data_IF_285442579739
#
_entry.id   IF_285442579739
#
_cell.length_a   1.000
_cell.length_b   1.000
_cell.length_c   1.000
_cell.angle_alpha   90.00
_cell.angle_beta   90.00
_cell.angle_gamma   90.00
#
_symmetry.space_group_name_H-M   'P 1'
#
loop_
_entity.id
_entity.type
_entity.pdbx_description
1 polymer ?
#
# COMPACT_ATOMS: atom_id res chain seq x y z
N UNK A 1 24.62 6.46 25.35
CA UNK A 1 23.72 7.67 25.03
C UNK A 1 22.42 7.84 24.84
N UNK A 2 21.69 7.89 25.25
CA UNK A 2 20.17 8.19 25.36
C UNK A 2 19.97 9.20 23.86
N UNK A 3 19.20 8.34 23.15
CA UNK A 3 18.23 8.64 21.47
C UNK A 3 17.12 7.98 22.06
N UNK A 4 16.19 9.18 21.01
CA UNK A 4 14.75 8.87 21.21
C UNK A 4 14.92 8.99 19.84
N UNK A 5 14.58 8.11 18.84
CA UNK A 5 13.98 8.00 17.55
C UNK A 5 12.88 8.35 17.26
N UNK A 6 12.69 9.69 15.90
CA UNK A 6 11.90 10.38 15.90
C UNK A 6 11.24 10.78 14.40
N UNK A 7 10.67 10.68 13.57
CA UNK A 7 10.23 10.64 11.99
C UNK A 7 11.27 11.90 11.34
N UNK A 8 11.92 12.64 12.12
CA UNK A 8 13.40 13.69 12.04
C UNK A 8 14.64 12.99 11.57
N UNK A 9 14.44 11.66 12.32
CA UNK A 9 16.07 11.23 11.99
C UNK A 9 16.42 10.71 10.59
N UNK A 10 17.36 10.29 9.94
CA UNK A 10 17.73 9.37 9.06
C UNK A 10 16.86 8.49 8.76
N UNK A 11 16.61 8.49 7.27
CA UNK A 11 15.94 7.65 6.72
C UNK A 11 16.68 6.42 5.91
N UNK A 12 17.11 5.87 5.97
CA UNK A 12 17.74 4.57 5.24
C UNK A 12 17.09 4.16 3.82
N UNK A 13 17.71 4.17 3.07
CA UNK A 13 17.17 3.96 1.79
C UNK A 13 17.23 2.65 1.33
N UNK A 14 17.66 1.70 1.91
CA UNK A 14 17.97 0.25 1.55
C UNK A 14 16.72 -0.03 2.38
N UNK A 15 16.08 0.33 3.55
CA UNK A 15 14.79 -0.50 4.26
C UNK A 15 13.79 0.22 4.45
N UNK A 16 14.23 1.67 4.69
CA UNK A 16 13.02 3.03 5.34
C UNK A 16 13.05 2.64 6.35
N UNK A 17 13.63 2.53 7.04
CA UNK A 17 14.27 2.10 8.77
C UNK A 17 14.52 4.10 9.07
N UNK A 18 14.15 4.60 10.17
CA UNK A 18 14.89 5.66 10.87
C UNK A 18 16.22 5.06 11.71
N UNK A 19 16.90 5.90 11.55
CA UNK A 19 18.28 6.04 12.76
C UNK A 19 18.83 6.96 12.88
N UNK A 20 19.56 6.83 14.48
CA UNK A 20 20.20 7.89 14.99
C UNK A 20 22.02 7.54 14.87
N UNK A 21 22.38 8.16 14.51
CA UNK A 21 23.97 8.24 14.23
C UNK A 21 24.72 8.87 15.46
N UNK A 22 25.67 8.15 16.06
CA UNK A 22 26.44 9.24 16.88
C UNK A 22 28.29 8.80 16.83
N UNK A 23 28.37 10.22 16.75
CA UNK A 23 30.07 9.95 16.45
C UNK A 23 30.99 9.77 17.95
N UNK A 24 31.82 8.52 18.23
CA UNK A 24 32.60 7.96 19.09
C UNK A 24 34.34 8.54 19.26
N UNK A 25 34.69 9.00 19.89
CA UNK A 25 36.46 9.66 19.71
C UNK A 25 37.24 8.45 20.12
N UNK A 26 37.81 7.71 19.60
CA UNK A 26 38.68 6.56 19.98
C UNK A 26 40.25 6.77 19.83
N UNK A 27 41.51 6.20 20.89
CA UNK A 27 42.86 6.51 20.03
C UNK A 27 42.79 5.20 19.29
N UNK A 28 43.86 4.59 18.88
CA UNK A 28 44.71 3.60 18.22
C UNK A 28 45.00 2.56 19.02
N UNK A 29 44.46 1.33 18.99
CA UNK A 29 44.77 0.17 19.88
C UNK A 29 43.79 0.25 21.37
N UNK A 30 42.87 1.39 21.08
CA UNK A 30 41.55 1.55 22.51
C UNK A 30 40.52 0.33 21.91
N UNK A 31 40.70 -0.40 22.95
CA UNK A 31 38.93 -1.41 22.85
C UNK A 31 37.72 0.19 23.16
N UNK A 32 36.97 -0.37 22.59
CA UNK A 32 35.42 0.48 22.64
C UNK A 32 34.14 -0.51 22.37
N UNK A 33 33.59 -0.70 23.70
CA UNK A 33 32.56 -1.32 23.84
C UNK A 33 31.08 -0.57 23.67
N UNK A 34 30.10 -0.74 23.04
CA UNK A 34 28.84 -0.23 22.47
C UNK A 34 28.01 -1.41 22.61
N UNK A 35 27.43 -1.08 24.15
CA UNK A 35 25.82 -1.79 24.22
C UNK A 35 24.94 -0.80 24.05
N UNK A 36 23.99 -1.48 23.45
CA UNK A 36 22.39 -1.08 22.78
C UNK A 36 21.22 -1.67 23.58
N UNK A 37 20.61 -1.16 24.09
CA UNK A 37 19.21 -1.51 24.46
C UNK A 37 18.49 -0.68 23.59
N UNK A 38 17.07 -1.76 23.62
CA UNK A 38 15.78 -0.78 23.14
C UNK A 38 15.04 -1.78 23.39
N UNK A 39 13.35 -1.21 24.53
CA UNK A 39 12.76 -1.94 24.76
C UNK A 39 11.56 -1.79 23.88
N UNK A 40 11.67 -1.10 22.83
CA UNK A 40 10.78 -0.68 21.08
C UNK A 40 10.42 -1.85 20.07
N UNK A 41 12.00 -1.88 20.34
CA UNK A 41 12.15 -2.69 18.58
C UNK A 41 13.47 -3.30 18.67
N UNK A 42 13.38 -3.80 17.85
CA UNK A 42 14.74 -5.13 17.54
C UNK A 42 15.97 -3.90 17.10
N UNK A 43 16.87 -3.81 18.23
CA UNK A 43 17.94 -2.81 17.40
C UNK A 43 19.13 -3.02 16.71
N UNK A 44 19.73 -2.44 15.98
CA UNK A 44 20.58 -2.72 15.01
C UNK A 44 21.99 -1.36 15.14
N UNK A 45 23.31 -2.14 15.76
CA UNK A 45 24.09 -1.50 15.48
C UNK A 45 25.09 -1.79 14.57
N UNK A 46 25.22 -0.12 13.74
CA UNK A 46 26.03 0.03 12.58
C UNK A 46 27.45 0.38 13.17
N UNK A 47 28.81 0.07 12.66
CA UNK A 47 29.98 0.77 13.44
C UNK A 47 30.49 0.99 12.16
N UNK A 48 30.88 2.34 11.74
CA UNK A 48 31.85 2.92 10.29
C UNK A 48 32.68 3.64 10.98
N UNK A 49 34.21 3.55 10.28
CA UNK A 49 35.24 4.15 10.38
C UNK A 49 36.51 3.57 10.26
N UNK A 50 37.50 4.40 9.38
CA UNK A 50 38.83 4.48 9.10
C UNK A 50 39.36 3.01 9.75
N UNK A 51 39.99 2.41 9.10
CA UNK A 51 40.94 0.72 9.48
C UNK A 51 39.44 -0.28 9.77
N UNK A 52 38.47 0.07 10.00
CA UNK A 52 37.03 -1.14 9.77
C UNK A 52 37.58 -1.81 8.12
N UNK A 53 38.33 -3.03 7.92
CA UNK A 53 38.70 -3.48 6.51
C UNK A 53 37.81 -4.51 6.18
N UNK A 54 36.81 -4.14 4.90
CA UNK A 54 36.22 -5.53 4.33
C UNK A 54 34.80 -5.24 3.69
N UNK A 55 34.04 -3.30 4.21
CA UNK A 55 32.63 -3.42 3.28
C UNK A 55 31.91 -4.89 3.85
N UNK A 56 31.91 -5.14 5.30
CA UNK A 56 30.91 -5.66 5.68
C UNK A 56 30.83 -5.07 6.90
N UNK A 57 29.59 -4.28 7.00
CA UNK A 57 28.79 -3.97 8.27
C UNK A 57 29.13 -4.69 9.40
N UNK A 58 30.21 -4.13 10.56
CA UNK A 58 29.87 -5.28 11.44
C UNK A 58 28.04 -5.02 12.00
N UNK A 59 27.63 -6.61 11.61
CA UNK A 59 25.88 -6.70 11.30
C UNK A 59 25.72 -8.13 12.60
N UNK A 60 25.31 -7.51 13.87
CA UNK A 60 24.94 -8.18 14.86
C UNK A 60 23.82 -8.28 14.54
N UNK A 61 22.87 -8.97 14.33
CA UNK A 61 21.37 -9.61 13.94
C UNK A 61 21.07 -10.65 14.82
N UNK A 62 21.02 -10.77 16.16
CA UNK A 62 20.01 -11.77 16.95
C UNK A 62 18.81 -11.46 17.09
N UNK A 63 17.84 -12.77 16.58
CA UNK A 63 16.74 -12.93 16.27
C UNK A 63 16.12 -13.51 17.70
N UNK A 64 15.40 -11.99 18.67
CA UNK A 64 14.61 -12.29 19.76
C UNK A 64 14.54 -11.10 20.18
N UNK A 65 12.98 -10.96 21.21
CA UNK A 65 12.47 -9.36 21.45
C UNK A 65 13.29 -9.88 22.87
N UNK A 66 13.93 -8.52 23.24
CA UNK A 66 14.92 -8.51 24.67
C UNK A 66 15.90 -8.69 24.66
N UNK A 67 16.77 -8.42 23.88
CA UNK A 67 18.39 -8.82 23.69
C UNK A 67 19.12 -7.43 24.81
N UNK A 68 20.47 -7.89 25.21
CA UNK A 68 21.28 -7.38 25.87
C UNK A 68 22.76 -6.96 24.85
N UNK A 69 23.30 -6.35 24.55
CA UNK A 69 24.46 -6.10 23.51
C UNK A 69 25.25 -5.70 24.36
N UNK A 70 26.38 -6.79 23.82
CA UNK A 70 28.00 -6.25 24.08
C UNK A 70 28.60 -6.83 23.19
N UNK A 71 29.05 -5.65 22.31
CA UNK A 71 29.75 -5.55 20.87
C UNK A 71 31.14 -4.94 21.83
N UNK A 72 32.24 -6.20 21.10
CA UNK A 72 33.83 -5.88 21.44
C UNK A 72 34.38 -5.76 20.09
N UNK A 73 34.55 -4.38 19.26
CA UNK A 73 35.81 -4.34 18.58
C UNK A 73 37.27 -5.16 18.44
N UNK A 74 37.97 -5.88 18.67
CA UNK A 74 39.17 -6.48 18.35
C UNK A 74 39.77 -6.17 16.39
N UNK A 75 40.47 -5.76 16.80
CA UNK A 75 41.87 -6.03 15.34
C UNK A 75 41.11 -5.22 14.13
N UNK A 76 41.16 -4.09 14.29
CA UNK A 76 40.74 -3.02 12.82
C UNK A 76 42.34 -2.91 12.37
N UNK A 77 43.10 -3.19 11.78
CA UNK A 77 44.24 -2.38 11.76
C UNK A 77 43.85 -0.96 10.47
N UNK A 78 43.76 0.26 11.04
CA UNK A 78 44.18 1.69 10.41
C UNK A 78 45.62 2.09 9.87
N UNK A 79 45.69 2.07 8.60
CA UNK A 79 46.84 2.59 8.05
C UNK A 79 47.04 4.18 8.23
N UNK A 80 47.68 4.84 8.94
CA UNK A 80 47.55 6.24 8.60
C UNK A 80 47.16 7.42 9.76
N UNK A 81 48.36 7.58 10.64
CA UNK A 81 48.03 8.38 11.82
C UNK A 81 48.06 9.71 12.02
N UNK A 82 46.93 10.44 12.10
CA UNK A 82 46.18 11.25 12.02
C UNK A 82 44.62 10.94 12.53
N UNK A 83 44.36 12.06 13.90
CA UNK A 83 43.20 11.60 14.61
C UNK A 83 42.10 11.62 13.75
N UNK A 84 41.42 10.62 13.91
CA UNK A 84 40.26 9.92 12.65
C UNK A 84 39.02 9.59 13.47
N UNK A 85 38.25 9.85 13.18
CA UNK A 85 36.73 9.82 14.15
C UNK A 85 36.20 8.24 13.36
N UNK A 86 35.93 8.04 14.98
CA UNK A 86 34.99 6.85 14.66
C UNK A 86 33.57 7.18 14.51
N UNK A 87 32.76 6.86 13.83
CA UNK A 87 31.51 7.20 13.58
C UNK A 87 30.43 5.97 13.69
N UNK A 88 29.85 5.84 14.72
CA UNK A 88 29.00 4.68 15.50
C UNK A 88 27.37 5.02 14.69
N UNK A 89 27.14 4.24 13.37
CA UNK A 89 25.72 4.47 13.38
C UNK A 89 24.64 3.66 13.57
N UNK A 90 24.18 3.86 14.77
CA UNK A 90 22.91 2.87 15.18
C UNK A 90 21.84 3.06 14.36
N UNK A 91 21.83 2.30 13.38
CA UNK A 91 20.87 1.92 12.23
C UNK A 91 19.42 0.85 13.23
N UNK A 92 18.64 1.74 13.61
CA UNK A 92 17.51 0.42 14.40
C UNK A 92 17.11 0.07 13.51
N UNK A 93 16.87 -1.38 13.03
CA UNK A 93 16.04 -1.86 11.72
C UNK A 93 14.82 -1.97 12.65
N UNK A 94 13.46 -0.95 12.35
CA UNK A 94 12.49 -1.97 12.34
C UNK A 94 12.58 -3.51 11.89
N UNK A 95 12.65 -4.56 12.38
CA UNK A 95 11.71 -5.83 12.13
C UNK A 95 10.78 -5.70 12.04
N UNK A 96 9.80 -5.90 11.07
CA UNK A 96 8.67 -5.93 10.92
C UNK A 96 7.82 -6.33 12.46
N UNK A 97 7.71 -5.93 13.55
CA UNK A 97 6.81 -5.74 14.60
C UNK A 97 5.81 -6.14 13.76
N UNK A 98 4.97 -7.69 13.27
CA UNK A 98 3.66 -7.75 12.63
C UNK A 98 3.37 -6.65 12.05
N UNK A 99 3.30 -6.41 10.78
CA UNK A 99 3.32 -5.32 10.00
C UNK A 99 1.08 -5.61 10.36
N UNK A 100 0.81 -4.93 11.11
CA UNK A 100 -0.78 -5.10 11.24
C UNK A 100 -1.06 -4.95 9.88
N UNK A 101 -1.60 -5.74 9.27
CA UNK A 101 -2.14 -6.45 7.52
C UNK A 101 -2.93 -4.66 7.62
N UNK A 102 -2.92 -3.78 6.55
CA UNK A 102 -3.83 -2.49 6.20
C UNK A 102 -4.74 -3.63 5.81
N UNK A 103 -6.63 -3.55 6.75
CA UNK A 103 -7.50 -4.39 6.73
C UNK A 103 -8.48 -3.03 5.32
N UNK A 104 -8.97 -4.20 4.59
CA UNK A 104 -9.39 -3.93 3.31
C UNK A 104 -10.91 -4.25 3.30
N UNK A 105 -11.66 -3.19 3.36
CA UNK A 105 -13.07 -3.50 2.75
C UNK A 105 -13.16 -3.17 1.83
N UNK A 106 -13.97 -4.32 1.00
CA UNK A 106 -14.56 -3.67 -0.73
C UNK A 106 -16.04 -3.54 -0.67
N UNK A 107 -16.54 -2.67 -1.54
CA UNK A 107 -17.70 -2.36 -1.55
C UNK A 107 -18.13 -3.18 -2.91
N UNK A 108 -19.27 -3.82 -3.55
CA UNK A 108 -19.60 -4.13 -4.26
C UNK A 108 -21.47 -4.13 -4.66
N UNK A 109 -21.78 -3.83 -6.21
CA UNK A 109 -22.93 -4.51 -6.66
C UNK A 109 -23.05 -5.36 -7.44
N UNK A 110 -22.41 -5.72 -8.14
CA UNK A 110 -22.25 -6.39 -9.43
C UNK A 110 -21.64 -7.57 -9.15
N UNK A 111 -21.51 -8.15 -10.44
CA UNK A 111 -20.21 -9.43 -10.69
C UNK A 111 -19.09 -9.77 -10.10
N UNK A 112 -18.59 -9.01 -9.66
CA UNK A 112 -17.22 -8.89 -8.94
C UNK A 112 -16.08 -8.57 -9.25
N UNK A 113 -15.47 -8.97 -10.49
CA UNK A 113 -14.12 -9.06 -11.32
C UNK A 113 -13.08 -8.47 -10.44
N UNK A 114 -13.60 -7.06 -10.29
CA UNK A 114 -12.34 -6.41 -10.01
C UNK A 114 -11.95 -6.93 -8.26
N UNK A 115 -13.31 -7.44 -7.68
CA UNK A 115 -13.05 -7.84 -6.53
C UNK A 115 -12.27 -9.37 -6.78
N UNK A 116 -12.35 -10.44 -7.54
CA UNK A 116 -11.76 -11.33 -8.01
C UNK A 116 -10.53 -11.20 -8.31
N UNK A 117 -9.75 -9.75 -9.07
CA UNK A 117 -8.53 -9.71 -9.35
C UNK A 117 -8.05 -9.15 -7.99
N UNK A 118 -8.72 -8.69 -7.02
CA UNK A 118 -7.95 -8.31 -6.34
C UNK A 118 -7.79 -9.37 -4.79
N UNK A 119 -8.90 -9.76 -4.75
CA UNK A 119 -8.27 -12.03 -4.01
C UNK A 119 -6.99 -12.29 -4.69
N UNK A 120 -7.41 -12.85 -5.86
CA UNK A 120 -6.19 -13.42 -6.49
C UNK A 120 -4.61 -12.75 -6.39
N UNK A 121 -4.33 -11.76 -6.24
CA UNK A 121 -3.51 -10.53 -5.98
C UNK A 121 -3.13 -10.79 -4.71
N UNK A 122 -4.13 -10.63 -3.98
CA UNK A 122 -3.85 -10.54 -2.25
C UNK A 122 -4.02 -12.08 -1.33
N UNK A 123 -4.47 -12.84 -2.30
CA UNK A 123 -4.83 -14.13 -1.26
C UNK A 123 -4.50 -15.71 -1.39
N UNK A 124 -3.49 -15.61 -2.30
CA UNK A 124 -3.12 -16.48 -2.80
C UNK A 124 -2.46 -17.72 -1.85
N UNK A 125 -1.95 -18.60 -2.32
CA UNK A 125 -1.51 -19.92 -1.47
C UNK A 125 0.18 -19.29 -0.31
N UNK A 126 0.15 -19.91 0.52
CA UNK A 126 1.41 -19.39 1.29
C UNK A 126 2.57 -20.25 0.53
N UNK A 127 3.30 -19.52 -0.14
CA UNK A 127 4.59 -20.06 -0.49
C UNK A 127 5.49 -19.41 -1.75
N UNK A 128 4.27 -18.65 -2.03
CA UNK A 128 5.47 -17.55 -2.97
C UNK A 128 5.75 -16.45 -2.28
N UNK A 129 6.91 -15.81 -1.64
CA UNK A 129 7.37 -14.67 -0.86
C UNK A 129 6.93 -13.75 -0.89
N UNK A 130 5.84 -13.33 -1.24
CA UNK A 130 5.72 -11.70 -1.53
C UNK A 130 5.00 -10.79 -0.32
N UNK A 131 6.33 -10.24 0.06
CA UNK A 131 6.41 -9.06 1.13
C UNK A 131 4.38 -8.57 1.39
N UNK A 132 4.43 -8.23 -0.05
CA UNK A 132 3.46 -7.19 0.31
C UNK A 132 1.45 -7.96 0.89
N UNK A 133 1.93 -9.30 0.74
CA UNK A 133 0.68 -9.85 1.60
C UNK A 133 0.94 -9.63 3.26
N UNK A 134 1.71 -9.62 3.88
CA UNK A 134 1.61 -9.81 5.20
C UNK A 134 1.23 -7.96 5.73
N UNK A 135 1.48 -7.48 4.55
CA UNK A 135 0.99 -5.85 4.60
C UNK A 135 -0.71 -5.63 4.39
N UNK A 136 -1.38 -6.32 3.09
CA UNK A 136 -2.75 -6.15 3.43
C UNK A 136 -3.62 -7.39 3.06
N UNK A 137 -5.04 -7.14 3.80
CA UNK A 137 -5.97 -8.41 3.57
C UNK A 137 -7.11 -7.41 3.29
N UNK A 138 -7.71 -8.38 2.60
CA UNK A 138 -9.40 -8.33 2.27
C UNK A 138 -10.20 -9.19 3.70
N UNK A 139 -10.69 -8.00 4.41
CA UNK A 139 -11.34 -8.35 5.32
C UNK A 139 -12.70 -8.91 5.35
N UNK A 140 -13.33 -7.98 4.30
CA UNK A 140 -14.80 -7.89 4.49
C UNK A 140 -15.66 -7.49 3.03
N UNK A 141 -16.62 -8.56 2.93
CA UNK A 141 -17.04 -7.50 1.16
C UNK A 141 -18.28 -7.26 1.62
N UNK A 142 -18.80 -5.91 1.55
CA UNK A 142 -20.17 -5.46 1.30
C UNK A 142 -20.99 -5.24 0.22
N UNK A 143 -22.25 -5.94 -0.03
CA UNK A 143 -23.03 -5.62 -1.31
C UNK A 143 -24.25 -4.49 -0.85
N UNK A 144 -24.64 -3.84 -1.53
CA UNK A 144 -26.06 -3.14 -0.95
C UNK A 144 -27.29 -4.00 -1.41
N UNK A 145 -26.34 -4.95 -2.75
CA UNK A 145 -27.78 -6.30 -2.79
C UNK A 145 -27.59 -7.86 -2.59
N UNK A 146 -28.07 -8.75 -2.31
CA UNK A 146 -28.29 -10.20 -1.96
C UNK A 146 -27.69 -11.03 -3.18
N UNK A 147 -28.11 -10.43 -4.50
CA UNK A 147 -27.95 -10.95 -5.97
C UNK A 147 -26.81 -10.93 -6.13
N UNK A 148 -25.63 -10.04 -5.69
CA UNK A 148 -24.17 -9.51 -6.61
C UNK A 148 -23.86 -10.79 -6.70
N UNK A 149 -23.27 -11.27 -7.57
CA UNK A 149 -22.19 -11.91 -7.48
C UNK A 149 -20.64 -11.91 -7.16
N UNK A 150 -20.45 -10.68 -6.74
CA UNK A 150 -19.09 -10.60 -6.05
C UNK A 150 -19.42 -11.54 -4.66
N UNK A 151 -20.52 -11.71 -3.86
CA UNK A 151 -20.60 -12.44 -2.81
C UNK A 151 -20.09 -14.25 -2.93
N UNK A 152 -20.71 -14.80 -3.87
CA UNK A 152 -20.03 -15.90 -4.20
C UNK A 152 -18.59 -16.04 -4.39
N UNK A 153 -17.91 -15.16 -4.74
CA UNK A 153 -16.42 -15.12 -4.86
C UNK A 153 -16.21 -14.98 -3.68
N UNK A 154 -16.66 -14.05 -2.96
CA UNK A 154 -16.19 -13.30 -1.41
C UNK A 154 -15.97 -14.92 -0.78
N UNK A 155 -17.26 -15.80 -0.36
CA UNK A 155 -17.39 -17.25 -0.34
C UNK A 155 -16.76 -18.06 -0.14
N UNK A 156 -16.30 -18.42 -1.88
CA UNK A 156 -15.06 -19.17 -2.21
C UNK A 156 -13.77 -19.43 -1.43
N UNK A 157 -13.79 -17.48 -1.08
CA UNK A 157 -11.98 -17.41 -0.62
C UNK A 157 -12.40 -17.39 1.28
N UNK A 158 -13.49 -17.35 1.74
CA UNK A 158 -13.71 -17.49 3.19
C UNK A 158 -13.58 -16.26 3.28
N UNK A 159 -13.79 -15.11 2.53
CA UNK A 159 -13.77 -13.90 2.97
C UNK A 159 -15.01 -13.56 3.62
N UNK A 160 -15.65 -12.82 5.09
CA UNK A 160 -16.83 -12.45 5.45
C UNK A 160 -17.67 -11.34 4.59
N UNK A 161 -18.90 -11.80 3.97
CA UNK A 161 -20.09 -10.83 3.79
C UNK A 161 -20.63 -9.82 4.54
N UNK A 162 -21.32 -9.14 4.22
CA UNK A 162 -22.69 -8.05 4.47
C UNK A 162 -22.99 -7.59 3.51
N UNK A 163 -24.64 -8.00 3.86
CA UNK A 163 -25.41 -7.34 2.34
C UNK A 163 -25.95 -6.34 3.27
N UNK A 164 -25.82 -4.38 2.93
CA UNK A 164 -26.88 -3.97 3.42
C UNK A 164 -28.10 -3.71 3.60
N UNK A 165 -28.89 -3.69 4.52
CA UNK A 165 -30.59 -2.85 4.41
C UNK A 165 -30.52 -2.07 3.96
N UNK A 166 -29.53 -0.92 3.73
CA UNK A 166 -30.12 0.16 3.22
C UNK A 166 -28.90 0.84 2.67
N UNK A 167 -28.05 1.04 1.52
CA UNK A 167 -26.89 1.64 1.19
C UNK A 167 -26.60 3.05 1.47
N UNK A 168 -27.42 3.66 1.89
CA UNK A 168 -27.95 5.40 2.32
C UNK A 168 -27.72 5.39 3.19
N UNK A 169 -27.74 4.36 4.45
CA UNK A 169 -27.84 4.52 6.19
C UNK A 169 -26.13 4.66 6.45
N UNK A 170 -26.01 5.86 6.89
CA UNK A 170 -24.33 5.91 7.08
C UNK A 170 -24.03 4.78 8.26
N UNK A 171 -24.79 4.87 9.01
CA UNK A 171 -24.96 4.41 10.41
C UNK A 171 -24.69 2.67 10.48
N UNK A 172 -24.75 2.19 9.53
CA UNK A 172 -25.35 0.79 9.06
C UNK A 172 -23.50 0.45 8.66
N UNK A 173 -23.14 1.47 7.46
CA UNK A 173 -21.77 1.30 6.41
C UNK A 173 -20.78 1.85 7.63
N UNK A 174 -20.79 2.50 8.18
CA UNK A 174 -19.97 2.99 9.58
C UNK A 174 -19.59 1.72 10.39
N UNK A 175 -20.92 0.79 10.76
CA UNK A 175 -20.90 -0.29 11.98
C UNK A 175 -19.94 -1.40 11.07
N UNK A 176 -20.50 -1.64 9.94
CA UNK A 176 -20.01 -2.35 9.02
C UNK A 176 -17.90 -2.11 8.32
N UNK A 177 -18.00 -1.14 8.52
CA UNK A 177 -16.69 -0.85 7.84
C UNK A 177 -15.68 -0.54 9.69
N UNK A 178 -15.78 -0.46 10.97
CA UNK A 178 -15.35 0.24 11.98
C UNK A 178 -14.15 -0.71 11.74
N UNK A 179 -13.88 -1.95 11.52
CA UNK A 179 -12.32 -2.50 11.36
C UNK A 179 -11.67 -2.18 10.17
N UNK A 180 -12.44 -1.18 9.03
CA UNK A 180 -11.07 -0.95 7.77
C UNK A 180 -10.48 0.52 7.86
N UNK A 181 -9.30 -0.24 7.53
CA UNK A 181 -8.69 1.02 6.90
C UNK A 181 -8.66 1.63 5.80
N UNK A 182 -8.57 0.49 4.55
CA UNK A 182 -9.04 1.31 3.14
C UNK A 182 -10.71 0.72 2.58
N UNK A 183 -10.81 1.39 1.82
CA UNK A 183 -12.13 0.89 1.63
C UNK A 183 -12.17 0.93 0.17
N UNK A 184 -12.33 -0.22 -0.56
CA UNK A 184 -12.20 0.05 -2.32
C UNK A 184 -13.78 0.10 -2.49
N UNK A 185 -14.39 0.77 -3.49
CA UNK A 185 -15.56 0.52 -4.32
C UNK A 185 -14.79 -0.10 -5.65
N UNK A 186 -15.55 -1.28 -5.92
CA UNK A 186 -15.48 -2.05 -6.73
C UNK A 186 -16.61 -2.70 -7.17
N UNK A 187 -17.12 -1.59 -8.65
CA UNK A 187 -18.44 -1.90 -9.01
C UNK A 187 -19.56 -1.68 -8.24
N UNK A 188 -19.24 -0.60 -7.42
CA UNK A 188 -20.46 -0.03 -6.50
C UNK A 188 -21.06 1.08 -6.92
N UNK A 189 -22.62 0.57 -7.05
CA UNK A 189 -23.27 2.03 -7.88
C UNK A 189 -24.37 2.77 -6.95
N UNK A 190 -23.66 2.82 -5.93
CA UNK A 190 -24.46 3.63 -4.80
C UNK A 190 -23.44 5.11 -4.18
N UNK A 191 -23.86 6.11 -4.26
CA UNK A 191 -23.70 7.52 -3.66
C UNK A 191 -23.54 7.12 -2.01
N UNK A 192 -21.93 7.21 -1.51
CA UNK A 192 -21.47 6.74 -0.28
C UNK A 192 -22.08 8.22 0.53
N UNK A 193 -22.47 7.84 1.85
CA UNK A 193 -22.82 9.22 2.52
C UNK A 193 -22.21 9.89 2.96
N UNK A 194 -22.30 11.18 2.85
CA UNK A 194 -21.01 11.98 3.11
C UNK A 194 -20.10 11.42 4.49
N UNK A 195 -20.64 11.13 6.18
CA UNK A 195 -20.46 11.00 7.02
C UNK A 195 -19.38 9.62 6.77
N UNK A 196 -19.39 8.84 5.78
CA UNK A 196 -18.54 7.73 5.67
C UNK A 196 -17.43 7.99 4.68
N UNK A 197 -17.50 8.82 4.02
CA UNK A 197 -16.60 9.40 2.78
C UNK A 197 -15.60 10.52 3.71
N UNK A 198 -16.30 11.28 4.96
CA UNK A 198 -15.45 11.98 5.55
C UNK A 198 -14.78 11.09 6.70
N UNK A 199 -15.29 9.80 7.37
CA UNK A 199 -14.19 8.52 7.95
C UNK A 199 -12.96 8.20 7.45
N UNK A 200 -13.41 7.89 6.04
CA UNK A 200 -12.44 7.73 5.58
C UNK A 200 -11.80 8.30 4.12
N UNK A 201 -11.72 9.54 4.92
CA UNK A 201 -11.07 10.60 3.42
C UNK A 201 -9.84 10.10 3.44
N UNK A 202 -9.10 10.17 2.09
CA UNK A 202 -7.72 10.20 1.24
C UNK A 202 -8.05 7.89 1.87
N UNK A 203 -8.58 7.54 2.11
CA UNK A 203 -8.65 5.77 2.40
C UNK A 203 -10.18 5.36 1.80
N UNK A 204 -10.51 5.68 0.71
CA UNK A 204 -11.40 5.13 0.26
C UNK A 204 -11.70 5.30 -1.31
N UNK A 205 -11.02 4.78 -2.12
CA UNK A 205 -10.83 4.42 -3.39
C UNK A 205 -12.27 3.89 -4.33
N UNK A 206 -12.29 4.85 -5.62
CA UNK A 206 -12.86 4.03 -6.56
C UNK A 206 -12.35 3.80 -7.91
N UNK A 207 -12.65 2.19 -8.44
CA UNK A 207 -12.33 2.30 -9.83
C UNK A 207 -13.55 2.43 -10.95
N UNK A 208 -13.12 3.37 -11.74
CA UNK A 208 -14.05 3.72 -13.15
C UNK A 208 -13.52 3.12 -14.23
N UNK A 209 -14.14 2.73 -15.02
CA UNK A 209 -13.99 2.24 -16.16
C UNK A 209 -14.28 3.11 -17.40
N UNK A 210 -13.45 4.49 -17.24
CA UNK A 210 -13.18 5.84 -18.39
C UNK A 210 -11.90 6.34 -17.68
N UNK A 211 -11.22 7.67 -18.76
CA UNK A 211 -10.24 8.36 -17.96
C UNK A 211 -10.82 9.40 -17.45
N UNK A 212 -11.37 9.10 -16.55
CA UNK A 212 -11.88 10.44 -15.43
C UNK A 212 -10.81 12.23 -16.17
N UNK A 213 -11.54 13.04 -16.41
CA UNK A 213 -12.93 13.39 -16.03
C UNK A 213 -14.25 12.74 -17.14
N UNK A 214 -13.33 12.19 -18.28
CA UNK A 214 -14.41 12.15 -19.19
C UNK A 214 -15.15 10.88 -19.09
N UNK A 215 -16.45 10.96 -19.35
CA UNK A 215 -17.42 9.72 -19.00
C UNK A 215 -17.47 9.42 -18.00
N UNK A 216 -17.75 10.06 -16.73
CA UNK A 216 -17.74 10.24 -15.16
C UNK A 216 -19.27 10.37 -15.11
N UNK A 217 -19.29 10.56 -13.71
CA UNK A 217 -20.89 11.04 -13.05
C UNK A 217 -21.97 9.75 -13.22
N UNK A 218 -23.07 10.82 -13.12
CA UNK A 218 -24.43 9.95 -11.98
C UNK A 218 -24.85 8.85 -13.55
N UNK A 219 -25.35 7.78 -13.68
CA UNK A 219 -25.41 7.49 -15.04
C UNK A 219 -24.24 6.43 -16.04
N UNK A 220 -23.07 6.60 -15.77
CA UNK A 220 -21.69 6.48 -16.02
C UNK A 220 -21.32 5.25 -15.80
N UNK A 221 -22.17 4.26 -15.43
CA UNK A 221 -21.46 2.44 -15.33
C UNK A 221 -21.89 1.34 -16.00
N UNK A 222 -20.90 0.63 -15.84
CA UNK A 222 -20.77 -0.56 -17.17
C UNK A 222 -20.97 -0.53 -18.12
N UNK A 223 -22.11 -1.05 -18.67
CA UNK A 223 -21.99 -1.05 -20.31
C UNK A 223 -21.99 0.02 -20.55
N UNK A 224 -23.22 1.05 -19.67
CA UNK A 224 -22.78 2.36 -20.86
C UNK A 224 -21.96 3.25 -20.93
N UNK A 225 -20.95 2.92 -19.81
CA UNK A 225 -19.48 3.90 -20.13
C UNK A 225 -18.81 3.86 -21.60
N UNK A 226 -18.84 2.56 -22.02
CA UNK A 226 -18.09 1.77 -23.07
C UNK A 226 -18.84 2.41 -24.41
N UNK A 227 -20.24 2.51 -24.03
CA UNK A 227 -21.65 2.86 -25.44
C UNK A 227 -21.11 4.34 -25.54
N UNK A 228 -20.90 5.32 -24.27
CA UNK A 228 -20.55 6.39 -24.37
C UNK A 228 -19.28 6.87 -25.08
N UNK A 229 -18.56 6.35 -25.03
CA UNK A 229 -16.78 6.28 -25.68
C UNK A 229 -16.84 5.96 -26.97
N UNK A 230 -17.68 4.55 -27.58
CA UNK A 230 -17.81 4.55 -29.41
C UNK A 230 -18.44 5.87 -29.34
N UNK A 231 -19.90 5.83 -28.61
CA UNK A 231 -20.70 6.98 -29.59
C UNK A 231 -19.78 8.98 -29.51
N UNK A 232 -19.22 8.77 -28.70
CA UNK A 232 -17.91 10.16 -28.49
C UNK A 232 -16.97 10.01 -29.84
N UNK A 233 -16.78 9.02 -30.46
CA UNK A 233 -15.96 8.98 -31.51
C UNK A 233 -14.27 8.82 -31.04
N UNK A 234 -13.47 8.73 -29.22
CA UNK A 234 -12.68 8.70 -29.20
C UNK A 234 -11.81 7.19 -29.24
N UNK A 235 -10.37 8.26 -29.75
CA UNK A 235 -9.45 6.82 -30.02
C UNK A 235 -8.77 6.04 -28.72
N UNK A 236 -8.93 6.76 -27.45
CA UNK A 236 -8.47 6.52 -26.48
C UNK A 236 -9.61 6.13 -25.50
N UNK A 237 -9.49 5.06 -24.57
CA UNK A 237 -10.25 4.95 -23.29
C UNK A 237 -9.36 4.57 -21.94
N UNK A 238 -9.95 3.70 -21.24
CA UNK A 238 -9.27 3.28 -20.00
C UNK A 238 -9.87 2.86 -18.44
N UNK A 239 -9.00 2.88 -17.76
CA UNK A 239 -9.42 2.75 -16.42
C UNK A 239 -8.83 4.11 -15.53
N UNK A 240 -9.83 4.44 -14.74
CA UNK A 240 -9.05 5.10 -13.28
C UNK A 240 -9.90 5.24 -12.16
N UNK A 241 -8.36 4.91 -11.50
CA UNK A 241 -8.34 5.36 -9.95
C UNK A 241 -8.43 6.34 -9.28
N UNK A 242 -9.31 6.26 -8.48
CA UNK A 242 -9.55 7.52 -7.91
C UNK A 242 -10.16 7.81 -6.62
N UNK A 243 -9.68 8.52 -5.19
CA UNK A 243 -10.16 9.02 -4.68
C UNK A 243 -11.58 9.37 -4.32
N UNK A 244 -12.63 8.80 -3.25
CA UNK A 244 -14.27 8.91 -2.85
C UNK A 244 -14.17 9.92 -2.79
N UNK A 245 -15.07 11.53 -3.32
CA UNK A 245 -15.54 12.24 -2.44
C UNK A 245 -17.22 12.08 -2.32
N UNK A 246 -17.81 13.18 -1.63
CA UNK A 246 -19.57 13.23 -1.89
C UNK A 246 -20.15 12.94 -3.40
N UNK A 247 -19.12 13.45 -4.70
CA UNK A 247 -19.83 13.27 -5.90
C UNK A 247 -19.66 12.04 -6.91
N UNK A 248 -19.53 11.49 -7.79
CA UNK A 248 -19.41 10.64 -8.21
C UNK A 248 -18.59 11.00 -9.32
N UNK A 249 -17.52 10.53 -9.31
CA UNK A 249 -16.24 10.34 -10.24
C UNK A 249 -15.82 11.78 -10.61
N UNK A 250 -15.51 12.41 -9.08
CA UNK A 250 -14.71 14.06 -8.83
C UNK A 250 -13.73 13.82 -8.11
N UNK A 251 -13.51 12.69 -7.12
CA UNK A 251 -12.33 12.76 -6.16
C UNK A 251 -11.39 12.98 -6.84
N UNK A 252 -10.07 13.10 -6.36
CA UNK A 252 -8.07 13.52 -6.95
C UNK A 252 -8.08 12.01 -7.49
N UNK A 253 -7.54 12.43 -8.64
CA UNK A 253 -7.13 11.37 -9.38
C UNK A 253 -5.60 10.32 -9.15
N UNK A 254 -5.88 9.29 -8.55
CA UNK A 254 -4.65 8.44 -8.20
C UNK A 254 -3.79 7.70 -9.22
N UNK A 255 -4.66 7.26 -10.38
CA UNK A 255 -3.35 6.40 -11.28
C UNK A 255 -4.73 6.15 -12.36
N UNK A 256 -4.33 6.36 -13.51
CA UNK A 256 -5.20 5.81 -14.70
C UNK A 256 -3.95 5.10 -15.46
N UNK A 257 -4.98 3.74 -16.12
CA UNK A 257 -4.45 3.02 -17.58
C UNK A 257 -5.29 3.30 -18.18
N UNK A 258 -4.55 3.56 -19.68
CA UNK A 258 -5.45 3.90 -20.97
C UNK A 258 -5.37 2.40 -21.65
N UNK A 259 -6.28 2.50 -22.35
CA UNK A 259 -6.29 1.40 -23.65
C UNK A 259 -6.63 2.19 -24.93
N UNK A 260 -6.21 1.34 -25.75
CA UNK A 260 -6.57 1.90 -27.39
C UNK A 260 -8.08 1.73 -28.14
N UNK A 261 -8.85 2.42 -28.03
CA UNK A 261 -10.44 2.12 -28.95
C UNK A 261 -10.46 1.81 -30.05
N UNK A 262 -9.96 0.50 -30.40
CA UNK A 262 -10.30 0.04 -32.27
C UNK A 262 -11.40 0.39 -32.76
N UNK A 263 -10.97 0.34 -34.32
CA UNK A 263 -12.39 1.24 -34.99
C UNK A 263 -13.70 0.20 -34.99
N UNK A 264 -12.95 -1.14 -35.31
CA UNK A 264 -14.23 -2.29 -35.11
C UNK A 264 -14.99 -2.39 -33.73
N UNK A 265 -14.67 -1.94 -32.54
CA UNK A 265 -15.05 -2.06 -31.08
C UNK A 265 -16.50 -2.16 -31.05
N UNK A 266 -17.28 -3.06 -30.38
CA UNK A 266 -18.38 -3.27 -29.98
C UNK A 266 -17.99 -2.35 -28.40
N UNK A 267 -19.11 -2.49 -27.79
CA UNK A 267 -19.17 -1.78 -26.70
C UNK A 267 -18.60 -3.19 -25.42
N UNK A 268 -18.78 -4.33 -25.94
CA UNK A 268 -18.36 -5.87 -25.61
C UNK A 268 -17.23 -6.02 -25.52
N UNK A 269 -15.81 -5.73 -26.55
CA UNK A 269 -14.88 -5.97 -27.05
C UNK A 269 -14.52 -4.63 -25.91
N UNK A 270 -14.56 -3.51 -26.41
CA UNK A 270 -13.97 -2.13 -25.50
C UNK A 270 -14.03 -2.61 -23.86
N UNK A 271 -15.34 -2.96 -23.22
CA UNK A 271 -14.85 -3.28 -21.97
C UNK A 271 -14.32 -4.29 -21.38
N UNK A 272 -14.21 -5.27 -22.04
CA UNK A 272 -13.51 -6.26 -21.77
C UNK A 272 -12.04 -5.86 -22.07
N UNK A 273 -11.73 -4.74 -22.77
CA UNK A 273 -10.27 -4.58 -22.87
C UNK A 273 -10.16 -3.69 -21.88
N UNK A 274 -11.01 -2.62 -21.51
CA UNK A 274 -10.75 -1.69 -20.41
C UNK A 274 -10.71 -2.53 -18.59
N UNK A 275 -11.92 -3.43 -18.36
CA UNK A 275 -11.59 -4.70 -17.57
C UNK A 275 -10.45 -5.23 -17.03
N UNK A 276 -9.43 -5.36 -18.19
CA UNK A 276 -8.28 -6.02 -17.56
C UNK A 276 -6.96 -5.02 -17.55
N UNK A 277 -7.55 -3.82 -18.24
CA UNK A 277 -7.08 -2.24 -17.34
C UNK A 277 -7.35 -2.38 -16.13
N UNK A 278 -8.69 -2.17 -15.83
CA UNK A 278 -9.10 -1.99 -14.38
C UNK A 278 -8.72 -3.40 -13.31
N UNK A 279 -8.67 -4.18 -13.73
CA UNK A 279 -8.11 -5.73 -13.21
C UNK A 279 -6.61 -4.99 -12.36
N UNK A 280 -5.95 -4.71 -13.92
CA UNK A 280 -4.21 -4.57 -13.39
C UNK A 280 -4.00 -3.46 -12.80
N UNK A 281 -4.64 -1.61 -12.54
CA UNK A 281 -4.42 -0.47 -12.21
C UNK A 281 -5.22 -0.85 -11.07
N UNK A 282 -6.07 -1.43 -10.38
CA UNK A 282 -6.45 -1.20 -8.65
C UNK A 282 -5.77 -2.03 -8.41
N UNK A 283 -5.40 -3.31 -8.71
CA UNK A 283 -3.94 -4.12 -7.72
C UNK A 283 -2.74 -3.29 -7.60
N UNK A 284 -2.13 -2.65 -8.70
CA UNK A 284 -0.74 -1.88 -8.34
C UNK A 284 -1.41 -0.48 -7.79
N UNK A 285 -2.12 0.44 -6.97
CA UNK A 285 -2.78 0.94 -6.51
C UNK A 285 -2.90 0.55 -5.23
N UNK A 286 -3.68 -0.35 -4.91
CA UNK A 286 -3.77 -1.16 -3.86
C UNK A 286 -2.38 -1.39 -2.96
N UNK A 287 -1.46 -1.98 -4.09
CA UNK A 287 -0.16 -2.35 -3.46
C UNK A 287 0.42 -0.89 -3.01
N UNK A 288 0.51 -0.06 -4.01
CA UNK A 288 1.24 1.15 -3.76
C UNK A 288 0.90 1.73 -2.96
N UNK A 289 -0.58 1.84 -2.45
CA UNK A 289 -0.89 2.42 -1.04
C UNK A 289 -0.07 1.88 0.33
N UNK A 290 -0.48 0.81 0.18
CA UNK A 290 -0.24 -0.57 1.32
C UNK A 290 1.46 -0.14 0.91
N UNK A 291 2.19 0.38 0.30
CA UNK A 291 3.65 -0.13 0.77
C UNK A 291 4.53 1.38 0.71
N UNK A 292 3.43 2.16 0.45
CA UNK A 292 3.98 3.60 1.30
C UNK A 292 3.44 4.26 2.27
N UNK A 293 2.22 3.32 2.61
CA UNK A 293 1.67 3.55 4.19
C UNK A 293 0.78 4.06 3.60
N UNK A 294 -0.70 3.88 4.45
CA UNK A 294 -2.04 4.84 3.57
C UNK A 294 -1.98 6.08 3.98
N UNK A 295 -2.22 7.04 3.03
CA UNK A 295 -1.61 8.81 2.90
C UNK A 295 -3.31 9.64 3.77
N UNK A 296 -2.63 10.33 4.34
CA UNK A 296 -3.44 11.67 4.97
C UNK A 296 -3.38 12.69 4.25
N UNK A 297 -3.35 12.76 2.94
CA UNK A 297 -3.32 13.96 2.09
C UNK A 297 -3.36 13.00 0.31
N UNK A 298 -4.43 13.32 -0.72
CA UNK A 298 -4.18 13.22 -1.90
C UNK A 298 -2.96 12.58 -2.21
N UNK A 299 -2.49 11.02 -2.62
CA UNK A 299 -1.98 10.84 -3.86
C UNK A 299 -1.97 11.00 -5.41
N UNK A 300 -0.60 11.05 -6.52
CA UNK A 300 -0.75 10.52 -7.10
C UNK A 300 0.68 9.42 -7.65
N UNK A 301 0.14 8.58 -7.99
CA UNK A 301 1.10 6.88 -8.49
C UNK A 301 1.60 7.72 -9.89
N UNK A 302 2.66 8.19 -10.38
CA UNK A 302 3.07 8.31 -11.46
C UNK A 302 3.72 7.34 -12.32
N UNK A 303 4.06 6.37 -11.55
CA UNK A 303 4.75 5.10 -12.07
C UNK A 303 4.35 4.14 -12.07
N UNK A 304 3.01 4.20 -12.60
CA UNK A 304 1.83 3.63 -12.53
C UNK A 304 1.25 3.37 -14.04
N UNK A 305 2.40 3.70 -15.19
CA UNK A 305 1.71 3.98 -16.70
C UNK A 305 2.13 2.74 -17.08
N UNK A 306 1.29 2.01 -18.45
CA UNK A 306 1.47 1.72 -19.51
C UNK A 306 0.99 0.21 -19.29
N UNK A 307 -0.69 -0.41 -19.76
CA UNK A 307 -0.50 -1.47 -20.59
C UNK A 307 -0.62 -1.30 -22.22
N UNK A 308 0.24 -1.41 -22.65
CA UNK A 308 0.37 -1.41 -23.78
C UNK A 308 -0.68 -2.20 -24.56
#
# INVERSE_FOLDING_TARGET
MQGQLTRNDVLLKSDSTYAQAWTIHGRQGQSVTIDLESDAFDAYLFVRGPGISGGRDYQDDDSGARGQHTGEIRDGRVLDQRDERVEAQVAGALQPGRVTPVRIAVLVSGGGTNLQALLDALEREPGAGSRERDRAQITRVIADRAGAGALDRARRCGIPITVLRNAGDAAELLATLADANLVVLAGYLKLVPAPVVARFRWRMINIHPALLPAFGGPGMYGRRVHEAVLASGARVSGATVHYVDEQYDRGPIIAQAKVRVAADDTPDTLAARVLAAEHWLLIRVVEGLVRRGLPDEPIRLEDVQDVG
#
